data_IF_657919300609
#
_entry.id   IF_657919300609
#
_cell.length_a   1.000
_cell.length_b   1.000
_cell.length_c   1.000
_cell.angle_alpha   90.00
_cell.angle_beta   90.00
_cell.angle_gamma   90.00
#
_symmetry.space_group_name_H-M   'P 1'
#
loop_
_entity.id
_entity.type
_entity.pdbx_description
1 polymer ?
#
# COMPACT_ATOMS: atom_id res chain seq x y z
N UNK A 1 -17.47 56.32 66.33
CA UNK A 1 -17.06 56.76 64.83
C UNK A 1 -15.66 56.90 64.97
N UNK A 2 -15.21 56.08 64.05
CA UNK A 2 -14.05 55.86 63.28
C UNK A 2 -13.83 55.05 62.15
N UNK A 3 -14.22 55.53 61.18
CA UNK A 3 -13.95 55.43 59.69
C UNK A 3 -12.08 54.74 59.17
N UNK A 4 -11.85 53.91 59.03
CA UNK A 4 -10.56 53.38 57.98
C UNK A 4 -11.16 52.69 56.74
N UNK A 5 -10.65 52.94 55.92
CA UNK A 5 -10.74 52.42 54.75
C UNK A 5 -9.33 51.76 54.67
N UNK A 6 -9.65 50.60 53.98
CA UNK A 6 -8.27 49.84 53.76
C UNK A 6 -8.46 49.41 52.39
N UNK A 7 -7.91 49.73 51.55
CA UNK A 7 -8.42 48.82 49.83
C UNK A 7 -7.07 48.40 49.32
N UNK A 8 -7.15 47.30 48.63
CA UNK A 8 -6.22 46.50 47.94
C UNK A 8 -6.07 45.07 48.29
N UNK A 9 -6.49 43.94 47.74
CA UNK A 9 -5.24 43.22 46.80
C UNK A 9 -5.88 41.83 46.13
N UNK A 10 -6.81 41.92 45.46
CA UNK A 10 -7.50 40.99 44.30
C UNK A 10 -6.37 40.07 43.74
N UNK A 11 -5.71 38.98 43.98
CA UNK A 11 -4.20 38.51 43.81
C UNK A 11 -5.31 37.30 42.85
N UNK A 12 -5.77 37.49 42.11
CA UNK A 12 -6.08 36.84 40.97
C UNK A 12 -4.87 36.30 40.09
N UNK A 13 -4.10 34.90 40.66
CA UNK A 13 -3.11 34.39 39.95
C UNK A 13 -3.61 33.78 38.69
N UNK A 14 -3.11 34.56 37.74
CA UNK A 14 -3.37 33.87 36.10
C UNK A 14 -2.34 32.54 36.21
N UNK A 15 -3.28 31.42 36.52
CA UNK A 15 -2.81 30.10 36.18
C UNK A 15 -3.55 29.70 35.23
N UNK A 16 -2.39 30.41 33.70
CA UNK A 16 -2.72 29.42 32.48
C UNK A 16 -1.91 29.55 31.64
N UNK A 17 -0.82 29.98 31.95
CA UNK A 17 0.59 30.16 31.08
C UNK A 17 0.54 28.75 30.74
N UNK A 18 0.13 28.52 28.94
CA UNK A 18 -0.36 27.74 28.34
C UNK A 18 1.27 26.73 28.37
N UNK A 19 1.21 25.66 28.83
CA UNK A 19 2.04 24.27 28.77
C UNK A 19 2.17 23.84 27.25
N UNK A 20 2.55 24.32 26.44
CA UNK A 20 3.23 23.99 25.16
C UNK A 20 4.16 22.56 25.20
N UNK A 21 3.36 21.52 25.47
CA UNK A 21 4.05 20.14 25.74
C UNK A 21 5.10 20.30 24.31
N UNK A 22 6.36 20.65 24.87
CA UNK A 22 7.34 20.44 23.51
C UNK A 22 7.45 19.07 23.40
N UNK A 23 7.21 18.51 22.16
CA UNK A 23 7.04 17.38 21.48
C UNK A 23 8.50 17.05 21.70
N UNK A 24 9.18 16.06 22.28
CA UNK A 24 10.17 15.73 22.27
C UNK A 24 10.92 15.40 20.64
N UNK A 25 12.14 15.74 20.82
CA UNK A 25 13.30 15.54 19.57
C UNK A 25 13.23 14.71 18.95
N UNK A 26 12.50 13.27 19.42
CA UNK A 26 12.48 12.10 19.19
C UNK A 26 11.67 11.64 18.30
N UNK A 27 10.55 12.23 19.05
CA UNK A 27 9.46 12.22 18.41
C UNK A 27 9.27 12.77 16.70
N UNK A 28 9.77 13.98 17.03
CA UNK A 28 9.49 14.61 16.03
C UNK A 28 10.81 14.15 14.81
N UNK A 29 11.75 13.46 14.79
CA UNK A 29 12.54 12.67 13.89
C UNK A 29 11.97 11.61 13.99
N UNK A 30 11.01 10.73 14.21
CA UNK A 30 10.61 9.38 14.16
C UNK A 30 9.54 9.76 12.95
N UNK A 31 8.36 11.07 13.37
CA UNK A 31 7.56 11.52 13.15
C UNK A 31 8.07 12.05 11.08
N UNK A 32 9.11 12.66 11.30
CA UNK A 32 9.53 12.81 9.77
C UNK A 32 9.96 11.69 9.01
N UNK A 33 10.33 10.99 9.72
CA UNK A 33 10.63 9.54 8.97
C UNK A 33 9.97 8.82 8.31
N UNK A 34 8.53 8.54 8.98
CA UNK A 34 7.30 7.68 8.95
C UNK A 34 6.96 9.00 7.74
N UNK A 35 6.72 10.20 7.81
CA UNK A 35 6.07 11.18 6.34
C UNK A 35 6.67 10.98 4.97
N UNK A 36 8.45 10.66 5.22
CA UNK A 36 9.28 10.66 4.16
C UNK A 36 9.13 8.94 3.90
N UNK A 37 8.98 8.18 4.49
CA UNK A 37 8.80 6.75 3.90
C UNK A 37 7.21 6.92 3.19
N UNK A 38 6.17 7.17 4.57
CA UNK A 38 5.01 7.42 3.72
C UNK A 38 5.09 7.94 2.49
N UNK A 39 5.65 8.90 1.52
CA UNK A 39 5.65 9.74 0.44
C UNK A 39 6.49 8.54 -0.68
N UNK A 40 7.37 8.16 -0.02
CA UNK A 40 8.23 7.14 -0.83
C UNK A 40 7.31 5.70 -1.59
N UNK A 41 6.41 5.35 -0.29
CA UNK A 41 5.63 4.48 -0.86
C UNK A 41 4.16 4.73 -1.19
N UNK A 42 3.60 6.07 -1.29
CA UNK A 42 2.72 6.22 -2.13
C UNK A 42 3.25 6.51 -3.42
N UNK A 43 4.23 7.09 -3.58
CA UNK A 43 5.23 7.73 -5.02
C UNK A 43 4.90 6.03 -6.17
N UNK A 44 5.65 4.98 -5.10
CA UNK A 44 6.18 3.49 -5.85
C UNK A 44 4.83 2.83 -6.31
N UNK A 45 3.37 3.07 -4.99
CA UNK A 45 2.15 2.51 -5.17
C UNK A 45 1.52 2.87 -6.61
N UNK A 46 1.74 4.13 -6.67
CA UNK A 46 1.33 4.80 -7.98
C UNK A 46 1.83 4.47 -9.45
N UNK A 47 2.83 3.75 -8.91
CA UNK A 47 3.22 2.88 -10.45
C UNK A 47 3.14 1.30 -10.46
N UNK A 48 2.62 1.21 -9.50
CA UNK A 48 1.84 0.05 -9.45
C UNK A 48 0.58 -0.27 -9.34
N UNK A 49 -0.32 0.61 -10.04
CA UNK A 49 -1.88 0.82 -9.65
C UNK A 49 -2.09 -0.67 -10.50
N UNK A 50 -3.11 -1.61 -9.24
CA UNK A 50 -3.77 -2.54 -10.16
C UNK A 50 -4.86 -2.36 -11.60
N UNK A 51 -4.47 -2.70 -12.42
CA UNK A 51 -4.74 -2.18 -14.09
C UNK A 51 -4.95 -3.97 -14.98
N UNK A 52 -5.74 -3.46 -15.88
CA UNK A 52 -6.09 -4.26 -16.80
C UNK A 52 -4.50 -4.78 -17.27
N UNK A 53 -4.26 -5.67 -17.38
CA UNK A 53 -2.80 -5.90 -18.83
C UNK A 53 -2.84 -6.96 -19.57
N UNK A 54 -2.59 -6.47 -21.19
CA UNK A 54 -2.78 -7.34 -22.23
C UNK A 54 -1.62 -7.81 -22.44
N UNK A 55 -0.13 -8.39 -21.68
CA UNK A 55 0.80 -9.08 -21.93
C UNK A 55 1.74 -8.98 -20.66
N UNK A 56 3.06 -10.05 -20.75
CA UNK A 56 2.92 -10.86 -21.61
C UNK A 56 1.43 -12.11 -21.32
N UNK A 57 0.51 -12.51 -22.35
CA UNK A 57 0.08 -13.62 -22.23
C UNK A 57 0.04 -14.63 -21.87
N UNK A 58 -0.38 -15.45 -20.95
CA UNK A 58 -0.01 -16.96 -21.00
C UNK A 58 -0.64 -17.66 -22.38
N UNK A 59 -0.01 -18.81 -22.50
CA UNK A 59 -0.60 -19.47 -23.93
C UNK A 59 -1.10 -20.41 -23.50
N UNK A 60 -1.81 -20.86 -22.37
CA UNK A 60 -2.91 -21.85 -22.39
C UNK A 60 -4.27 -20.59 -21.92
N UNK A 61 -5.29 -20.57 -22.25
CA UNK A 61 -6.94 -20.09 -21.74
C UNK A 61 -6.67 -20.92 -20.30
N UNK A 62 -7.94 -19.67 -20.06
CA UNK A 62 -8.24 -20.30 -18.36
C UNK A 62 -9.12 -21.67 -18.87
N UNK A 63 -9.49 -22.43 -17.95
CA UNK A 63 -10.19 -23.44 -17.70
C UNK A 63 -11.20 -23.31 -17.31
N UNK A 64 -12.42 -23.74 -17.30
CA UNK A 64 -13.85 -23.64 -16.59
C UNK A 64 -13.43 -23.71 -15.08
N UNK A 65 -12.49 -24.22 -14.61
CA UNK A 65 -11.99 -24.98 -13.10
C UNK A 65 -11.37 -23.60 -12.50
N UNK A 66 -10.96 -23.13 -13.53
CA UNK A 66 -9.77 -21.79 -12.97
C UNK A 66 -10.87 -20.55 -12.95
N UNK A 67 -12.04 -20.32 -14.31
CA UNK A 67 -12.90 -19.51 -14.12
C UNK A 67 -13.73 -19.64 -12.65
N UNK A 68 -14.26 -20.47 -12.51
CA UNK A 68 -14.97 -21.18 -11.06
C UNK A 68 -14.14 -20.76 -10.25
N UNK A 69 -12.90 -21.29 -9.99
CA UNK A 69 -12.59 -20.60 -8.63
C UNK A 69 -12.02 -18.95 -8.72
N UNK A 70 -12.10 -18.31 -9.84
CA UNK A 70 -11.74 -16.47 -9.64
C UNK A 70 -12.82 -16.44 -9.31
N UNK A 71 -14.22 -16.60 -10.05
CA UNK A 71 -15.16 -16.28 -9.39
C UNK A 71 -15.67 -16.50 -7.63
N UNK A 72 -15.56 -17.66 -7.19
CA UNK A 72 -15.03 -18.25 -5.44
C UNK A 72 -14.16 -16.72 -5.15
N UNK A 73 -13.02 -16.48 -5.68
CA UNK A 73 -12.49 -15.62 -4.76
C UNK A 73 -12.63 -14.39 -5.41
N UNK A 74 -13.11 -14.06 -5.95
CA UNK A 74 -13.80 -12.79 -6.26
C UNK A 74 -15.31 -12.12 -5.62
N UNK A 75 -15.73 -13.45 -5.34
CA UNK A 75 -17.52 -13.00 -4.65
C UNK A 75 -17.81 -12.21 -2.96
N UNK A 76 -16.07 -11.97 -2.43
CA UNK A 76 -16.24 -11.46 -1.12
C UNK A 76 -16.29 -10.03 -1.51
N UNK A 77 -15.39 -9.75 -2.70
CA UNK A 77 -14.76 -8.62 -2.84
C UNK A 77 -16.20 -7.72 -4.07
N UNK A 78 -16.68 -8.12 -5.40
CA UNK A 78 -17.24 -8.44 -6.24
C UNK A 78 -18.81 -8.77 -6.31
N UNK A 79 -19.79 -8.63 -5.21
CA UNK A 79 -20.96 -8.92 -4.93
C UNK A 79 -22.28 -9.21 -6.40
N UNK A 80 -21.42 -8.42 -7.45
CA UNK A 80 -22.79 -8.29 -9.05
C UNK A 80 -21.93 -9.05 -9.45
N UNK A 81 -22.58 -8.66 -10.86
CA UNK A 81 -22.48 -9.20 -12.16
C UNK A 81 -21.32 -9.44 -12.55
N UNK A 82 -20.46 -10.17 -13.00
CA UNK A 82 -19.08 -10.53 -13.81
C UNK A 82 -19.51 -9.42 -15.32
N UNK A 83 -18.70 -8.56 -15.26
CA UNK A 83 -18.88 -8.15 -16.82
C UNK A 83 -17.58 -9.26 -17.99
N UNK A 84 -16.32 -8.90 -17.30
CA UNK A 84 -15.42 -9.60 -17.77
C UNK A 84 -14.25 -10.31 -17.25
N UNK A 85 -13.81 -11.15 -17.26
CA UNK A 85 -12.65 -11.86 -16.79
C UNK A 85 -11.64 -11.90 -18.24
N UNK A 86 -10.50 -10.96 -17.61
CA UNK A 86 -9.78 -10.75 -18.97
C UNK A 86 -8.57 -12.28 -19.16
N UNK A 87 -7.53 -12.08 -20.21
CA UNK A 87 -6.94 -12.78 -20.63
C UNK A 87 -5.85 -13.11 -19.23
N UNK A 88 -5.17 -14.45 -18.91
CA UNK A 88 -4.30 -14.59 -17.96
C UNK A 88 -2.96 -13.78 -18.50
N UNK A 89 -2.57 -12.67 -17.62
CA UNK A 89 -0.76 -12.97 -17.96
C UNK A 89 0.47 -13.35 -17.11
N UNK A 90 1.39 -13.50 -17.64
CA UNK A 90 2.26 -13.99 -17.00
C UNK A 90 3.20 -13.08 -16.16
N UNK A 91 3.83 -13.56 -15.12
CA UNK A 91 4.74 -12.76 -14.17
C UNK A 91 3.67 -11.42 -13.36
N UNK A 92 4.28 -11.73 -12.23
CA UNK A 92 3.91 -10.70 -11.36
C UNK A 92 4.72 -8.95 -11.17
N UNK A 93 4.11 -8.48 -10.14
CA UNK A 93 4.83 -7.43 -9.46
C UNK A 93 5.45 -7.87 -8.36
N UNK A 94 6.47 -7.55 -8.33
CA UNK A 94 7.34 -8.06 -7.02
C UNK A 94 6.55 -7.91 -5.74
N UNK A 95 5.77 -7.10 -5.55
CA UNK A 95 5.21 -6.93 -4.06
C UNK A 95 4.05 -8.01 -4.26
N UNK A 96 3.49 -8.65 -4.98
CA UNK A 96 2.97 -9.72 -5.02
C UNK A 96 3.43 -10.98 -4.23
N UNK A 97 4.67 -10.94 -4.38
CA UNK A 97 5.79 -12.02 -3.77
C UNK A 97 6.27 -12.73 -4.70
N UNK A 98 7.31 -13.76 -4.07
CA UNK A 98 8.03 -14.54 -5.05
C UNK A 98 7.20 -16.24 -5.55
N UNK A 99 6.26 -15.88 -5.12
CA UNK A 99 5.22 -16.97 -5.26
C UNK A 99 3.89 -17.11 -6.56
N UNK A 100 3.87 -15.79 -6.67
CA UNK A 100 3.42 -14.88 -7.93
C UNK A 100 3.91 -15.41 -9.01
N UNK A 101 2.70 -15.91 -9.69
CA UNK A 101 2.89 -16.23 -11.29
C UNK A 101 2.09 -15.61 -12.01
N UNK A 102 1.30 -15.87 -12.32
CA UNK A 102 0.59 -14.93 -12.71
C UNK A 102 -0.91 -14.07 -12.48
N UNK A 103 -1.42 -13.59 -13.83
CA UNK A 103 -2.37 -12.56 -12.55
C UNK A 103 -3.58 -12.46 -13.70
N UNK A 104 -4.67 -11.96 -13.27
CA UNK A 104 -5.87 -12.19 -14.11
C UNK A 104 -6.47 -11.03 -13.54
N UNK A 105 -7.55 -10.23 -14.96
CA UNK A 105 -7.91 -8.83 -14.19
C UNK A 105 -9.87 -8.75 -14.40
N UNK A 106 -10.36 -8.99 -13.45
CA UNK A 106 -11.96 -9.12 -12.98
C UNK A 106 -12.33 -7.61 -13.56
N UNK A 107 -13.32 -7.60 -14.17
CA UNK A 107 -14.22 -6.37 -14.12
C UNK A 107 -15.67 -6.52 -13.94
N UNK A 108 -16.14 -6.51 -12.81
CA UNK A 108 -17.69 -5.93 -12.41
C UNK A 108 -18.75 -5.19 -12.60
N UNK A 109 -19.78 -5.37 -12.66
CA UNK A 109 -20.85 -4.27 -12.53
C UNK A 109 -20.79 -3.76 -11.21
N UNK A 110 -21.22 -2.87 -10.63
CA UNK A 110 -20.82 -1.82 -9.42
C UNK A 110 -22.15 -0.66 -9.41
N UNK A 111 -23.21 -0.71 -10.50
CA UNK A 111 -24.33 -0.19 -10.43
C UNK A 111 -23.85 1.18 -11.58
N UNK A 112 -23.20 1.85 -10.85
CA UNK A 112 -23.18 2.99 -11.03
C UNK A 112 -21.43 3.22 -11.84
N UNK A 113 -20.78 2.32 -11.99
CA UNK A 113 -19.49 2.02 -12.02
C UNK A 113 -18.89 0.84 -12.20
N UNK A 114 -18.15 0.36 -13.30
CA UNK A 114 -17.39 -0.92 -12.94
C UNK A 114 -16.27 -0.85 -12.03
N UNK A 115 -16.00 -2.19 -11.52
CA UNK A 115 -15.37 -2.55 -10.25
C UNK A 115 -14.29 -3.13 -10.79
N UNK A 116 -12.85 -3.04 -11.10
CA UNK A 116 -12.16 -3.89 -11.14
C UNK A 116 -11.25 -4.10 -10.05
N UNK A 117 -11.15 -5.64 -9.68
CA UNK A 117 -10.17 -6.58 -9.28
C UNK A 117 -9.00 -7.16 -9.84
N UNK A 118 -7.59 -6.91 -9.32
CA UNK A 118 -6.62 -8.10 -9.89
C UNK A 118 -6.48 -9.07 -9.02
N UNK A 119 -6.66 -10.22 -9.53
CA UNK A 119 -6.31 -11.79 -8.71
C UNK A 119 -4.52 -11.75 -8.88
N UNK A 120 -4.23 -12.79 -8.45
CA UNK A 120 -2.77 -13.10 -8.43
C UNK A 120 -3.06 -14.85 -8.11
N UNK A 121 -2.04 -15.31 -9.48
CA UNK A 121 -2.02 -17.09 -8.60
C UNK A 121 -0.43 -17.01 -7.72
N UNK A 122 -1.11 -17.35 -6.70
CA UNK A 122 -0.08 -17.76 -5.58
C UNK A 122 -0.67 -18.81 -5.28
N UNK A 123 0.90 -19.87 -4.90
CA UNK A 123 0.54 -20.81 -4.69
C UNK A 123 -0.13 -21.90 -5.26
N UNK A 124 -0.52 -21.77 -6.66
CA UNK A 124 -1.63 -22.51 -7.91
C UNK A 124 -3.02 -22.56 -7.32
N UNK A 125 -3.23 -21.34 -6.65
CA UNK A 125 -4.47 -20.52 -6.44
C UNK A 125 -4.75 -19.22 -6.72
N UNK A 126 -6.19 -18.69 -7.17
CA UNK A 126 -6.45 -17.64 -7.85
C UNK A 126 -7.08 -16.88 -6.49
N UNK A 127 -6.54 -15.73 -5.81
CA UNK A 127 -6.31 -15.24 -4.73
C UNK A 127 -6.33 -13.48 -4.70
N UNK A 128 -6.61 -12.99 -4.37
CA UNK A 128 -6.42 -11.57 -4.12
C UNK A 128 -4.65 -11.05 -3.48
N UNK A 129 -3.85 -10.84 -4.19
CA UNK A 129 -2.63 -10.91 -4.20
C UNK A 129 -2.56 -9.71 -2.81
N UNK A 130 -1.38 -9.45 -2.39
CA UNK A 130 -1.07 -8.35 -1.39
C UNK A 130 -1.18 -7.10 -1.68
N UNK A 131 -0.53 -7.03 -3.05
CA UNK A 131 -0.35 -5.50 -3.39
C UNK A 131 -2.08 -5.13 -3.49
N UNK A 132 -3.01 -6.03 -4.66
CA UNK A 132 -4.19 -5.78 -4.45
C UNK A 132 -4.68 -5.47 -3.50
N UNK A 133 -4.37 -6.62 -2.21
CA UNK A 133 -4.78 -6.30 -0.78
C UNK A 133 -5.09 -4.50 -0.07
N UNK A 134 -3.96 -4.43 -0.10
CA UNK A 134 -2.98 -3.31 0.13
C UNK A 134 -3.90 -1.82 -0.24
N UNK A 135 -4.35 -2.08 -1.79
CA UNK A 135 -5.14 -0.85 -2.87
C UNK A 135 -6.75 -1.25 -2.16
N UNK A 136 -6.80 -2.12 -1.92
CA UNK A 136 -8.38 -2.56 -1.10
C UNK A 136 -8.31 -1.51 -0.22
N UNK A 137 -6.91 -1.96 0.90
CA UNK A 137 -7.33 -1.12 2.40
C UNK A 137 -6.98 0.78 1.87
N UNK A 138 -6.58 0.61 1.18
CA UNK A 138 -6.24 2.55 0.71
C UNK A 138 -7.80 3.03 0.18
N UNK A 139 -8.29 2.52 -0.47
CA UNK A 139 -9.83 2.45 -0.75
C UNK A 139 -11.04 2.87 0.07
N UNK A 140 -10.92 2.09 0.78
CA UNK A 140 -11.40 1.88 2.42
C UNK A 140 -11.20 3.12 3.28
N UNK A 141 -9.41 2.88 2.98
CA UNK A 141 -9.06 4.87 4.10
C UNK A 141 -9.68 5.52 3.67
N UNK A 142 -9.43 5.90 1.92
CA UNK A 142 -10.34 6.98 1.44
C UNK A 142 -11.72 7.58 1.34
N UNK A 143 -12.29 6.39 1.65
CA UNK A 143 -14.02 6.64 1.35
C UNK A 143 -13.75 6.79 3.32
N UNK A 144 -13.52 6.84 4.21
CA UNK A 144 -13.32 6.80 5.47
C UNK A 144 -12.89 8.20 5.69
N UNK A 145 -12.26 9.08 4.72
CA UNK A 145 -11.39 10.35 5.33
C UNK A 145 -11.85 11.28 5.26
N UNK A 146 -13.12 11.47 5.17
CA UNK A 146 -14.17 12.78 5.42
C UNK A 146 -14.82 12.92 6.28
N UNK A 147 -14.31 12.01 7.24
CA UNK A 147 -15.42 11.52 8.48
C UNK A 147 -14.15 11.46 10.02
N UNK A 148 -12.98 11.56 9.22
CA UNK A 148 -11.70 11.41 10.05
C UNK A 148 -11.15 13.14 10.41
N UNK A 149 -10.80 13.72 10.96
CA UNK A 149 -9.42 14.72 11.84
C UNK A 149 -8.37 14.84 10.58
N UNK A 150 -7.47 15.88 10.78
CA UNK A 150 -6.27 15.46 9.39
C UNK A 150 -5.26 14.62 10.24
N UNK A 151 -5.11 14.53 11.33
CA UNK A 151 -3.81 13.92 12.55
C UNK A 151 -4.35 12.40 12.61
N UNK A 152 -5.45 12.32 12.72
CA UNK A 152 -5.98 10.66 12.64
C UNK A 152 -5.88 9.76 11.06
N UNK A 153 -6.39 10.98 9.67
CA UNK A 153 -5.94 10.15 8.45
C UNK A 153 -4.91 10.15 8.17
N UNK A 154 -3.76 11.16 8.79
CA UNK A 154 -2.49 11.06 8.41
C UNK A 154 -1.45 9.54 9.36
N UNK A 155 -1.84 10.10 10.46
CA UNK A 155 -1.75 8.54 11.44
C UNK A 155 -1.46 7.32 10.46
N UNK A 156 -3.34 7.16 10.08
CA UNK A 156 -3.92 6.00 9.11
C UNK A 156 -3.09 5.40 8.08
N UNK A 157 -2.88 6.59 7.47
CA UNK A 157 -1.99 6.61 5.80
C UNK A 157 -0.89 6.15 6.56
N UNK A 158 0.24 6.68 7.03
CA UNK A 158 1.89 6.17 7.59
C UNK A 158 1.24 4.76 8.19
N UNK A 159 0.40 4.48 8.80
CA UNK A 159 0.57 2.71 8.99
C UNK A 159 0.00 2.15 8.08
N UNK A 160 -1.02 1.82 6.93
CA UNK A 160 -1.02 1.84 5.63
C UNK A 160 0.58 1.68 4.92
N UNK A 161 1.18 3.02 5.18
CA UNK A 161 2.49 2.23 4.18
C UNK A 161 3.00 2.12 4.66
N UNK A 162 3.51 1.60 5.96
CA UNK A 162 4.39 0.79 6.46
C UNK A 162 4.09 -0.70 5.80
N UNK A 163 2.66 -0.94 5.97
CA UNK A 163 2.27 -2.03 5.49
C UNK A 163 2.31 -2.40 4.33
N UNK A 164 3.17 -1.11 3.24
CA UNK A 164 3.21 -1.65 1.81
C UNK A 164 4.01 -3.06 1.81
N UNK A 165 4.06 -3.77 0.71
CA UNK A 165 4.88 -4.87 0.60
C UNK A 165 5.94 -4.35 -0.43
N UNK A 166 7.11 -4.23 -0.15
CA UNK A 166 8.21 -3.81 -0.42
C UNK A 166 8.93 -5.41 -0.88
N UNK A 167 9.40 -4.92 -2.41
CA UNK A 167 10.42 -5.81 -3.09
C UNK A 167 11.17 -6.46 -2.35
N UNK A 168 11.93 -7.58 -2.08
CA UNK A 168 12.65 -8.54 -1.51
C UNK A 168 14.38 -7.28 -2.04
N UNK A 169 15.39 -7.18 -1.79
CA UNK A 169 16.11 -6.22 -2.29
C UNK A 169 17.16 -7.75 -3.06
N UNK A 170 17.05 -7.78 -4.50
CA UNK A 170 17.70 -9.32 -4.99
C UNK A 170 18.78 -9.34 -4.47
N UNK A 171 19.32 -10.28 -3.44
CA UNK A 171 20.65 -10.61 -3.04
C UNK A 171 21.78 -10.28 -4.50
N UNK A 172 22.28 -9.76 -4.35
CA UNK A 172 23.67 -9.74 -5.55
C UNK A 172 23.81 -11.03 -5.98
N UNK A 173 23.60 -10.96 -7.36
CA UNK A 173 24.15 -12.47 -8.06
C UNK A 173 25.72 -12.08 -8.06
N UNK A 174 26.33 -13.09 -7.15
CA UNK A 174 28.16 -13.22 -7.28
C UNK A 174 28.32 -13.58 -9.07
N UNK A 175 28.76 -12.20 -9.37
CA UNK A 175 29.05 -12.28 -10.75
C UNK A 175 30.64 -13.22 -10.59
N UNK A 176 30.61 -14.33 -11.32
CA UNK A 176 31.84 -15.39 -11.43
C UNK A 176 32.66 -14.56 -12.05
N UNK A 177 33.69 -14.79 -11.34
CA UNK A 177 35.14 -14.47 -11.57
C UNK A 177 35.68 -14.44 -13.34
N UNK A 178 35.69 -13.53 -13.89
CA UNK A 178 35.88 -13.29 -15.45
C UNK A 178 37.30 -14.63 -15.18
N UNK A 179 37.30 -15.39 -16.37
CA UNK A 179 38.49 -16.48 -16.28
C UNK A 179 39.70 -15.48 -17.13
N UNK A 180 40.96 -15.20 -16.62
CA UNK A 180 41.95 -14.53 -17.00
C UNK A 180 42.10 -14.57 -18.99
N UNK A 181 41.87 -13.88 -19.89
CA UNK A 181 42.27 -14.57 -21.16
C UNK A 181 44.30 -14.46 -21.00
N UNK A 182 44.35 -16.08 -21.45
CA UNK A 182 45.88 -16.26 -21.28
C UNK A 182 46.12 -15.56 -22.52
N UNK A 183 47.21 -14.82 -22.34
CA UNK A 183 47.94 -14.04 -23.19
C UNK A 183 48.93 -14.87 -24.26
N UNK A 184 48.86 -15.65 -25.37
CA UNK A 184 49.92 -16.21 -25.99
C UNK A 184 50.49 -15.03 -27.24
N UNK A 185 51.77 -15.14 -26.39
CA UNK A 185 52.75 -14.68 -26.98
C UNK A 185 53.23 -15.70 -27.84
N UNK A 186 53.07 -15.97 -29.07
CA UNK A 186 54.16 -16.31 -30.22
C UNK A 186 54.47 -15.72 -31.05
N UNK A 187 56.46 -15.72 -30.70
CA UNK A 187 57.08 -15.28 -31.44
C UNK A 187 57.20 -16.47 -33.05
#
# INVERSE_FOLDING_TARGET
MKVACFVLCLTIAASAGAQERAVPRVEREQHTRDLLHMWQVMTRAKQRVPVRRDSPLRELNLSDEEVREIQAATKSYLPADYLNISPVVTGCACEDGPDCKEQVYVLADAGTSAKGLQLSRIKNAWTVGVLQQWWLNLGRLEERRRRMDYPEYERALIALAHDYPMCAKTETIEVAPKTARASDFTK
#
